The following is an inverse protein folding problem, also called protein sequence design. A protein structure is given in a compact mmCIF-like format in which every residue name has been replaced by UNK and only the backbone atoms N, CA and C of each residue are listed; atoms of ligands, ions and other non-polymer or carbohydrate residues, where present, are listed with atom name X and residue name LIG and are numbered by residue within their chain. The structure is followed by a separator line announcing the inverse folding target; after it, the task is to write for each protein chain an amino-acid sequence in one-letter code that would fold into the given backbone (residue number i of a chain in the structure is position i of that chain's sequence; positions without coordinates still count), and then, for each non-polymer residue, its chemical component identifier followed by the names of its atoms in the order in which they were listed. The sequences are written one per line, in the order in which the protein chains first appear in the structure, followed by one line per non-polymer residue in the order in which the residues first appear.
data_IF_403400172865
#
_entry.id   IF_403400172865
#
_cell.length_a   1.000
_cell.length_b   1.000
_cell.length_c   1.000
_cell.angle_alpha   90.00
_cell.angle_beta   90.00
_cell.angle_gamma   90.00
#
_symmetry.space_group_name_H-M   'P 1'
#
loop_
_entity.id
_entity.type
_entity.pdbx_description
1 polymer ?
#
# COMPACT_ATOMS: atom_id res chain seq x y z
N UNK A 1 -44.19 -37.61 11.83
CA UNK A 1 -43.12 -37.22 13.18
C UNK A 1 -41.93 -37.12 13.17
N UNK A 2 -40.83 -36.26 12.35
CA UNK A 2 -39.81 -36.29 12.12
C UNK A 2 -38.97 -34.45 13.58
N UNK A 3 -38.02 -35.05 13.55
CA UNK A 3 -37.68 -34.56 15.20
C UNK A 3 -36.76 -33.52 14.34
N UNK A 4 -36.66 -32.07 14.55
CA UNK A 4 -35.19 -31.21 13.68
C UNK A 4 -34.39 -30.66 14.55
N UNK A 5 -33.12 -31.45 14.33
CA UNK A 5 -32.01 -31.05 14.76
C UNK A 5 -31.00 -31.33 13.79
N UNK A 6 -30.37 -30.23 13.61
CA UNK A 6 -29.30 -29.93 12.94
C UNK A 6 -29.12 -28.72 12.04
N UNK A 7 -28.91 -27.68 12.66
CA UNK A 7 -28.72 -26.48 12.07
C UNK A 7 -27.14 -26.00 12.99
N UNK A 8 -26.25 -26.60 12.04
CA UNK A 8 -25.13 -26.57 13.00
C UNK A 8 -24.36 -25.69 12.82
N UNK A 9 -24.63 -24.22 13.65
CA UNK A 9 -23.77 -23.08 13.87
C UNK A 9 -22.55 -22.62 12.93
N UNK A 10 -22.67 -21.75 11.81
CA UNK A 10 -22.00 -20.89 11.11
C UNK A 10 -21.41 -20.37 12.26
N UNK A 11 -20.21 -20.82 13.16
CA UNK A 11 -19.13 -19.79 14.03
C UNK A 11 -18.81 -18.94 12.84
N UNK A 12 -19.24 -18.01 13.45
CA UNK A 12 -18.36 -16.55 12.99
C UNK A 12 -16.90 -16.79 12.88
N UNK A 13 -16.72 -16.61 12.06
CA UNK A 13 -14.65 -16.56 11.59
C UNK A 13 -14.30 -15.21 12.14
N UNK A 14 -14.39 -14.82 13.33
CA UNK A 14 -13.93 -13.81 13.66
C UNK A 14 -12.08 -14.12 13.73
N UNK A 15 -11.30 -13.22 12.87
CA UNK A 15 -9.95 -13.22 12.27
C UNK A 15 -9.57 -12.65 13.87
N UNK A 16 -9.03 -13.77 13.83
CA UNK A 16 -7.33 -13.54 15.18
C UNK A 16 -6.65 -12.50 14.66
N UNK A 17 -6.96 -11.32 15.28
CA UNK A 17 -5.65 -10.62 14.99
C UNK A 17 -4.36 -10.79 15.54
N UNK A 18 -4.34 -11.48 16.80
CA UNK A 18 -3.15 -11.82 17.04
C UNK A 18 -2.29 -12.85 16.28
N UNK A 19 -3.00 -13.72 15.58
CA UNK A 19 -2.20 -14.51 14.61
C UNK A 19 -2.12 -14.25 13.24
N UNK A 20 -2.94 -12.98 12.98
CA UNK A 20 -2.90 -12.42 11.97
C UNK A 20 -1.48 -11.37 11.98
N UNK A 21 -1.82 -10.32 13.12
CA UNK A 21 0.08 -9.89 13.44
C UNK A 21 0.96 -10.79 13.62
N UNK A 22 1.31 -11.88 13.90
CA UNK A 22 2.38 -12.95 14.08
C UNK A 22 2.61 -13.63 12.47
N UNK A 23 1.68 -14.11 11.45
CA UNK A 23 1.71 -14.11 9.98
C UNK A 23 2.52 -13.16 9.37
N UNK A 24 2.15 -12.13 10.10
CA UNK A 24 2.07 -10.77 9.13
C UNK A 24 3.63 -10.44 9.42
N UNK A 25 4.32 -10.29 10.28
CA UNK A 25 5.58 -10.26 11.41
C UNK A 25 6.63 -11.31 10.51
N UNK A 26 5.89 -12.74 10.91
CA UNK A 26 7.41 -14.24 9.97
C UNK A 26 7.00 -13.59 8.61
N UNK A 27 6.57 -13.22 7.77
CA UNK A 27 6.35 -12.81 6.42
C UNK A 27 7.15 -11.48 6.36
N UNK A 28 7.20 -10.69 6.82
CA UNK A 28 8.65 -9.32 7.18
C UNK A 28 9.61 -9.86 6.94
N UNK A 29 9.82 -10.96 8.09
CA UNK A 29 11.26 -11.28 8.59
C UNK A 29 12.04 -12.47 7.41
N UNK A 30 11.54 -13.11 6.68
CA UNK A 30 11.21 -14.13 5.43
C UNK A 30 11.98 -13.16 4.32
N UNK A 31 10.87 -12.10 4.01
CA UNK A 31 11.33 -11.26 2.96
C UNK A 31 12.89 -10.64 3.22
N UNK A 32 13.04 -10.23 5.00
CA UNK A 32 14.32 -9.71 5.16
C UNK A 32 15.61 -10.72 4.45
N UNK A 33 15.15 -11.87 4.87
CA UNK A 33 16.45 -13.19 4.96
C UNK A 33 16.58 -13.31 3.61
N UNK A 34 14.88 -13.41 2.78
CA UNK A 34 15.21 -13.75 1.08
C UNK A 34 15.99 -12.24 0.63
N UNK A 35 15.66 -11.26 0.97
CA UNK A 35 16.63 -9.79 0.00
C UNK A 35 18.23 -10.06 0.38
N UNK A 36 18.34 -10.30 2.15
CA UNK A 36 19.87 -10.40 2.14
C UNK A 36 20.44 -11.60 1.74
N UNK A 37 20.00 -13.06 1.04
CA UNK A 37 20.44 -14.45 0.27
C UNK A 37 20.26 -13.34 -1.31
N UNK A 38 19.51 -12.71 -1.87
CA UNK A 38 19.30 -11.97 -2.72
C UNK A 38 21.08 -11.05 -3.49
N UNK A 39 20.74 -10.39 -2.09
CA UNK A 39 22.31 -9.67 -1.87
C UNK A 39 23.67 -10.46 -2.00
N UNK A 40 23.71 -11.19 -1.45
CA UNK A 40 25.24 -12.57 -1.00
C UNK A 40 25.13 -12.85 -2.43
N UNK A 41 23.86 -13.02 -3.18
CA UNK A 41 24.37 -13.51 -4.73
C UNK A 41 25.01 -12.90 -5.30
N UNK A 42 25.21 -11.61 -5.52
CA UNK A 42 25.56 -11.06 -6.01
C UNK A 42 26.85 -10.41 -5.61
N UNK A 43 27.16 -11.04 -4.72
CA UNK A 43 28.89 -10.85 -4.28
C UNK A 43 29.95 -11.27 -5.13
N UNK A 44 31.00 -10.49 -5.17
CA UNK A 44 32.55 -11.19 -5.42
C UNK A 44 32.72 -12.29 -4.62
N UNK A 45 32.13 -13.00 -3.35
CA UNK A 45 32.53 -13.45 -2.77
C UNK A 45 31.76 -14.81 -3.27
N UNK A 46 30.15 -14.89 -3.28
CA UNK A 46 29.53 -15.88 -3.61
C UNK A 46 29.94 -16.47 -5.11
N UNK A 47 30.05 -15.63 -5.88
CA UNK A 47 30.77 -15.57 -7.52
C UNK A 47 31.99 -16.98 -7.11
N UNK A 48 32.81 -16.31 -6.79
CA UNK A 48 34.11 -17.27 -6.52
C UNK A 48 33.79 -18.48 -5.82
N UNK A 49 32.67 -18.78 -4.87
CA UNK A 49 32.26 -19.73 -4.52
C UNK A 49 31.46 -20.92 -5.58
N UNK A 50 30.75 -20.03 -5.86
CA UNK A 50 30.12 -20.25 -7.22
C UNK A 50 31.20 -21.81 -8.40
N UNK A 51 32.05 -21.07 -8.54
CA UNK A 51 32.88 -21.49 -9.44
C UNK A 51 33.88 -22.95 -8.38
N UNK A 52 33.96 -22.71 -7.69
CA UNK A 52 34.45 -24.13 -6.51
C UNK A 52 33.62 -25.18 -6.19
N UNK A 53 32.86 -24.81 -5.73
CA UNK A 53 31.32 -25.61 -4.85
C UNK A 53 30.36 -25.95 -5.63
N UNK A 54 30.08 -27.25 -4.51
CA UNK A 54 28.79 -28.08 -5.49
C UNK A 54 27.46 -27.10 -4.74
N UNK A 55 26.22 -27.32 -5.21
CA UNK A 55 25.31 -26.90 -4.82
C UNK A 55 24.70 -27.07 -3.32
N UNK A 56 25.50 -27.79 -2.97
CA UNK A 56 25.07 -28.09 -0.76
C UNK A 56 26.67 -26.98 -0.35
N UNK A 57 27.33 -27.06 -0.86
CA UNK A 57 28.22 -25.81 -0.07
C UNK A 57 27.95 -24.30 -0.63
N UNK A 58 27.33 -24.09 -1.66
CA UNK A 58 26.26 -23.05 -1.78
C UNK A 58 25.21 -22.56 -0.86
N UNK A 59 24.57 -23.63 -0.54
CA UNK A 59 23.76 -23.51 0.23
C UNK A 59 23.85 -23.22 1.57
N UNK A 60 25.11 -23.79 2.35
CA UNK A 60 25.93 -23.59 3.57
C UNK A 60 26.06 -22.24 3.52
N UNK A 61 27.08 -21.70 2.63
CA UNK A 61 27.55 -20.67 2.01
C UNK A 61 26.44 -19.33 2.81
N UNK A 62 25.33 -19.76 1.88
CA UNK A 62 24.08 -18.89 2.42
C UNK A 62 23.62 -18.90 3.36
N UNK A 63 23.54 -19.61 4.32
CA UNK A 63 23.13 -20.00 5.52
C UNK A 63 23.95 -19.72 6.80
N UNK A 64 25.44 -19.63 6.41
CA UNK A 64 26.52 -18.99 6.73
C UNK A 64 26.31 -17.87 7.03
N UNK A 65 25.94 -16.81 5.68
CA UNK A 65 26.13 -15.72 5.68
C UNK A 65 25.06 -14.93 6.14
N UNK A 66 23.88 -15.45 6.33
CA UNK A 66 22.29 -14.95 7.19
C UNK A 66 22.55 -15.15 8.38
N UNK A 67 22.94 -16.16 8.58
CA UNK A 67 22.90 -16.41 10.30
C UNK A 67 24.48 -16.37 11.08
N UNK A 68 25.75 -16.28 10.79
CA UNK A 68 26.66 -15.69 11.19
C UNK A 68 27.37 -14.63 10.65
N UNK A 69 27.28 -14.12 9.36
CA UNK A 69 28.05 -13.18 8.92
C UNK A 69 27.58 -11.70 9.07
N UNK A 70 25.78 -11.77 8.94
CA UNK A 70 25.45 -10.68 9.00
C UNK A 70 24.59 -10.74 10.34
N UNK A 71 24.61 -9.74 10.98
CA UNK A 71 24.00 -9.54 12.33
C UNK A 71 23.07 -7.80 12.47
N UNK A 72 22.41 -7.89 12.89
CA UNK A 72 21.32 -6.80 12.89
C UNK A 72 21.09 -6.82 15.10
N UNK A 73 22.02 -5.83 15.56
CA UNK A 73 21.90 -5.76 16.90
C UNK A 73 20.66 -4.88 17.33
N UNK A 74 19.89 -4.50 17.95
CA UNK A 74 19.22 -4.09 18.56
C UNK A 74 20.16 -3.82 20.03
N UNK A 75 19.77 -2.11 20.01
CA UNK A 75 20.67 -1.69 21.39
C UNK A 75 19.60 -2.35 22.56
N UNK A 76 19.96 -2.52 23.49
CA UNK A 76 19.43 -2.91 24.81
C UNK A 76 19.30 -1.73 25.93
N UNK A 77 18.17 -1.03 25.83
CA UNK A 77 17.96 0.25 26.55
C UNK A 77 18.93 0.26 27.83
N UNK A 78 18.38 -1.15 28.35
CA UNK A 78 19.11 -1.62 29.83
C UNK A 78 20.64 -1.36 30.11
N UNK A 79 21.41 -1.88 29.17
CA UNK A 79 22.99 -1.87 28.70
C UNK A 79 23.44 -0.23 28.35
N UNK A 80 22.71 0.29 27.38
CA UNK A 80 23.07 1.59 26.86
C UNK A 80 21.97 2.24 26.76
N UNK A 81 21.65 2.95 27.59
CA UNK A 81 20.66 4.06 27.44
C UNK A 81 21.06 4.95 26.79
N UNK A 82 21.69 5.52 26.01
CA UNK A 82 22.16 6.38 25.03
C UNK A 82 22.16 5.88 23.07
N UNK A 83 22.38 4.26 23.40
CA UNK A 83 22.38 3.42 22.02
C UNK A 83 21.42 4.30 20.70
N UNK A 84 21.71 4.98 20.31
CA UNK A 84 20.52 5.23 19.16
C UNK A 84 20.81 4.18 18.04
N UNK A 85 19.42 3.98 17.01
CA UNK A 85 19.41 3.24 16.09
C UNK A 85 19.90 1.48 16.16
N UNK A 86 19.69 0.55 14.86
CA UNK A 86 20.45 -0.63 14.63
C UNK A 86 21.33 -0.92 14.65
N UNK A 87 22.59 -1.64 14.74
CA UNK A 87 23.67 -2.02 14.77
C UNK A 87 23.70 -3.22 13.56
N UNK A 88 24.31 -3.13 12.28
CA UNK A 88 24.73 -3.90 11.25
C UNK A 88 26.12 -4.26 11.45
N UNK A 89 26.29 -5.03 11.38
CA UNK A 89 27.87 -5.31 11.44
C UNK A 89 28.02 -7.12 10.48
N UNK A 90 28.65 -6.85 9.77
CA UNK A 90 28.95 -8.02 8.49
C UNK A 90 30.54 -8.40 9.12
N UNK A 91 30.92 -9.82 8.37
CA UNK A 91 31.98 -10.75 8.77
C UNK A 91 32.39 -10.65 7.61
N UNK A 92 33.57 -10.74 7.03
CA UNK A 92 34.31 -11.05 6.19
C UNK A 92 35.85 -11.50 6.49
N UNK A 93 36.35 -12.22 5.72
CA UNK A 93 37.82 -12.70 5.79
C UNK A 93 39.17 -11.39 5.27
N UNK A 94 38.90 -10.68 4.72
CA UNK A 94 39.50 -9.01 4.93
C UNK A 94 38.58 -7.88 5.58
N UNK A 95 39.42 -7.28 6.10
CA UNK A 95 38.63 -5.76 6.46
C UNK A 95 38.45 -4.85 5.52
N UNK A 96 38.88 -5.15 4.69
CA UNK A 96 38.60 -3.94 2.79
C UNK A 96 37.09 -4.64 2.79
N UNK A 97 37.59 -6.34 2.39
CA UNK A 97 35.91 -6.89 1.74
C UNK A 97 34.77 -6.42 2.74
N UNK A 98 35.07 -6.60 4.12
CA UNK A 98 34.27 -6.72 5.33
C UNK A 98 33.23 -4.98 5.14
N UNK A 99 34.15 -3.69 5.09
CA UNK A 99 33.79 -2.66 4.99
C UNK A 99 32.97 -1.86 3.72
N UNK A 100 33.75 -2.89 2.57
CA UNK A 100 32.86 -2.71 1.29
C UNK A 100 31.56 -3.67 1.22
N UNK A 101 31.65 -4.88 1.33
CA UNK A 101 30.31 -5.34 1.32
C UNK A 101 29.12 -4.75 2.34
N UNK A 102 29.49 -4.60 3.53
CA UNK A 102 28.67 -3.69 4.71
C UNK A 102 27.87 -2.58 3.94
N UNK A 103 29.31 -1.81 3.23
CA UNK A 103 28.33 -0.43 2.57
C UNK A 103 27.56 -0.75 1.62
N UNK A 104 28.27 -1.62 0.33
CA UNK A 104 26.93 -2.49 -0.59
C UNK A 104 25.72 -3.06 -0.18
N UNK A 105 25.95 -3.66 1.05
CA UNK A 105 24.45 -4.47 1.70
C UNK A 105 23.79 -3.10 1.87
N UNK A 106 24.08 -2.06 2.57
CA UNK A 106 23.10 -0.91 3.12
C UNK A 106 22.64 -0.39 2.19
N UNK A 107 23.37 0.20 0.97
CA UNK A 107 22.78 0.54 -0.16
C UNK A 107 22.21 -0.65 -1.09
N UNK A 108 22.34 -1.63 -1.24
CA UNK A 108 21.11 -2.64 -1.58
C UNK A 108 19.51 -2.67 -0.96
N UNK A 109 19.85 -2.57 0.38
CA UNK A 109 18.63 -2.36 1.40
C UNK A 109 17.78 -1.17 1.11
N UNK A 110 18.77 -0.59 1.21
CA UNK A 110 17.75 1.22 0.43
C UNK A 110 17.42 1.18 -0.15
N UNK A 111 17.88 1.01 -1.37
CA UNK A 111 17.70 1.17 -2.80
C UNK A 111 16.13 0.22 -2.96
N UNK A 112 16.26 -1.03 -2.63
CA UNK A 112 15.29 -2.05 -2.14
C UNK A 112 13.63 -1.70 -1.78
N UNK A 113 14.02 -0.80 -0.52
CA UNK A 113 13.44 -0.32 0.82
C UNK A 113 13.01 0.57 0.02
N UNK A 114 13.60 1.70 -0.46
CA UNK A 114 12.91 2.76 -1.19
C UNK A 114 11.90 3.16 -2.59
N UNK A 115 12.45 1.79 -3.43
CA UNK A 115 11.75 1.44 -4.62
C UNK A 115 10.36 0.60 -4.03
N UNK A 116 10.55 -0.36 -3.36
CA UNK A 116 9.35 -0.82 -2.68
C UNK A 116 8.12 -0.04 -2.34
N UNK A 117 8.50 1.15 -1.44
CA UNK A 117 7.90 1.71 -1.14
C UNK A 117 7.42 3.10 -1.77
N UNK A 118 7.99 3.04 -3.12
CA UNK A 118 7.79 4.07 -4.31
C UNK A 118 6.64 3.07 -5.53
N UNK A 119 6.94 2.05 -5.44
CA UNK A 119 6.20 1.48 -6.35
C UNK A 119 4.74 1.24 -5.07
N UNK A 120 4.36 0.70 -4.47
CA UNK A 120 3.49 0.96 -3.03
C UNK A 120 2.58 2.57 -3.46
N UNK A 121 3.33 3.35 -3.15
CA UNK A 121 2.72 4.84 -3.45
C UNK A 121 2.37 5.30 -4.80
N UNK A 122 2.85 4.54 -6.10
CA UNK A 122 2.28 4.52 -7.88
C UNK A 122 0.91 3.83 -7.22
N UNK A 123 0.61 2.98 -6.91
CA UNK A 123 0.21 1.58 -6.61
C UNK A 123 -1.20 2.68 -6.02
N UNK A 124 -0.71 3.02 -4.80
CA UNK A 124 -1.95 3.46 -4.45
C UNK A 124 -2.54 4.78 -5.06
N UNK A 125 -1.41 5.53 -5.86
CA UNK A 125 -2.08 6.53 -6.87
C UNK A 125 -3.00 6.43 -8.37
N UNK A 126 -1.97 5.35 -8.63
CA UNK A 126 -3.10 4.39 -9.97
C UNK A 126 -4.37 4.17 -9.26
N UNK A 127 -4.67 3.23 -8.31
CA UNK A 127 -5.97 3.39 -7.55
C UNK A 127 -6.62 4.08 -7.61
N UNK A 128 -6.09 5.47 -6.51
CA UNK A 128 -7.34 6.86 -6.25
C UNK A 128 -7.26 7.05 -8.17
N UNK A 129 -6.52 7.09 -9.37
CA UNK A 129 -7.27 7.27 -10.33
C UNK A 129 -8.07 6.96 -10.92
N UNK A 130 -8.21 5.26 -10.62
CA UNK A 130 -9.09 4.59 -10.72
C UNK A 130 -10.47 4.81 -10.70
N UNK A 131 -10.38 4.64 -9.22
CA UNK A 131 -11.73 5.07 -8.67
C UNK A 131 -12.14 6.27 -8.70
N UNK A 132 -11.26 7.79 -8.51
CA UNK A 132 -12.21 8.48 -9.22
C UNK A 132 -12.53 8.44 -10.82
N UNK A 133 -11.88 7.76 -11.70
CA UNK A 133 -12.97 7.81 -12.94
C UNK A 133 -14.15 6.98 -12.48
N UNK A 134 -13.98 5.89 -11.89
CA UNK A 134 -15.77 5.50 -11.95
C UNK A 134 -16.51 5.93 -11.05
N UNK A 135 -16.15 6.99 -10.21
CA UNK A 135 -16.66 8.05 -9.56
C UNK A 135 -17.59 8.91 -10.54
N UNK A 136 -16.30 9.87 -11.54
CA UNK A 136 -16.91 10.37 -12.43
C UNK A 136 -17.87 9.60 -13.50
N UNK A 137 -17.54 8.61 -13.97
CA UNK A 137 -18.46 7.77 -14.84
C UNK A 137 -19.81 7.53 -13.92
N UNK A 138 -20.00 7.61 -13.14
CA UNK A 138 -21.21 7.16 -12.06
C UNK A 138 -21.86 8.60 -11.80
N UNK A 139 -21.29 9.93 -11.91
CA UNK A 139 -22.39 10.68 -12.58
C UNK A 139 -22.83 11.43 -13.31
N UNK A 140 -21.53 10.85 -14.27
CA UNK A 140 -22.14 11.26 -15.61
C UNK A 140 -23.45 10.39 -16.27
N UNK A 141 -23.18 9.30 -15.82
CA UNK A 141 -24.52 8.17 -16.09
C UNK A 141 -25.92 8.47 -15.22
N UNK A 142 -25.40 8.77 -13.97
CA UNK A 142 -26.54 9.18 -13.45
C UNK A 142 -27.59 10.94 -13.58
N UNK A 143 -26.38 11.59 -14.36
CA UNK A 143 -26.94 12.85 -14.55
C UNK A 143 -27.75 12.85 -16.12
N UNK A 144 -27.03 11.72 -16.91
CA UNK A 144 -27.85 11.47 -18.12
C UNK A 144 -29.07 11.03 -17.98
N UNK A 145 -29.46 9.62 -16.82
CA UNK A 145 -30.42 8.89 -16.93
C UNK A 145 -31.06 9.98 -16.09
N UNK A 146 -31.38 10.88 -15.45
CA UNK A 146 -31.98 12.03 -14.89
C UNK A 146 -32.64 12.64 -15.71
N UNK A 147 -31.39 13.62 -17.08
CA UNK A 147 -32.07 13.93 -17.67
C UNK A 147 -33.09 13.08 -19.09
N UNK A 148 -32.90 11.89 -19.06
CA UNK A 148 -33.74 11.12 -19.88
C UNK A 148 -35.49 10.84 -19.19
N UNK A 149 -35.09 10.59 -17.99
CA UNK A 149 -36.43 10.76 -17.02
C UNK A 149 -37.14 12.15 -17.09
N UNK A 150 -36.36 13.43 -17.04
CA UNK A 150 -36.75 14.34 -16.85
C UNK A 150 -37.81 14.63 -18.26
N UNK A 151 -37.07 14.12 -19.51
CA UNK A 151 -37.38 14.33 -20.70
C UNK A 151 -38.61 13.82 -21.31
N UNK A 152 -39.00 12.51 -20.19
CA UNK A 152 -39.91 11.40 -20.49
C UNK A 152 -41.36 12.04 -20.00
N UNK A 153 -40.89 12.59 -18.58
CA UNK A 153 -41.82 13.01 -18.01
C UNK A 153 -42.42 14.54 -18.21
N UNK A 154 -41.88 15.12 -18.86
CA UNK A 154 -42.40 16.60 -19.54
C UNK A 154 -43.06 15.95 -21.10
N UNK A 155 -42.74 14.85 -21.74
CA UNK A 155 -43.58 14.54 -23.00
C UNK A 155 -44.63 13.73 -22.52
N UNK A 156 -44.77 13.15 -21.46
CA UNK A 156 -46.07 12.76 -20.94
C UNK A 156 -46.99 14.03 -20.16
N UNK A 157 -46.20 14.68 -19.82
CA UNK A 157 -46.91 15.69 -19.14
C UNK A 157 -47.96 17.11 -20.12
N UNK A 158 -46.40 16.81 -21.47
CA UNK A 158 -46.99 17.91 -22.88
C UNK A 158 -48.25 16.78 -22.98
N UNK A 159 -48.57 15.25 -23.67
CA UNK A 159 -49.66 15.13 -24.11
C UNK A 159 -50.68 14.95 -23.37
N UNK A 160 -50.79 14.63 -22.27
CA UNK A 160 -52.13 15.14 -21.23
C UNK A 160 -52.32 16.16 -20.88
N UNK A 161 -51.51 17.61 -21.09
CA UNK A 161 -52.08 18.90 -21.22
C UNK A 161 -52.62 19.36 -22.62
N UNK A 162 -52.45 18.19 -23.92
CA UNK A 162 -52.93 18.69 -25.32
C UNK A 162 -54.00 18.04 -25.21
N UNK A 163 -54.29 16.89 -24.53
CA UNK A 163 -55.25 15.87 -24.56
C UNK A 163 -56.39 16.05 -23.61
N UNK A 164 -56.07 17.17 -22.23
CA UNK A 164 -56.76 18.23 -21.48
C UNK A 164 -57.19 19.46 -21.96
N UNK A 165 -56.96 20.22 -23.11
CA UNK A 165 -56.96 21.11 -23.91
C UNK A 165 -56.32 22.53 -22.86
N UNK A 166 -55.43 21.97 -22.26
CA UNK A 166 -54.77 23.13 -21.07
C UNK A 166 -53.57 23.65 -22.06
N UNK A 167 -54.14 24.74 -22.57
CA UNK A 167 -52.78 26.01 -23.65
C UNK A 167 -51.81 26.11 -22.56
N UNK A 168 -52.26 27.44 -21.99
CA UNK A 168 -51.84 27.85 -20.99
C UNK A 168 -51.96 27.01 -19.70
N UNK A 169 -50.88 28.25 -18.63
CA UNK A 169 -50.59 27.64 -17.20
C UNK A 169 -51.82 27.67 -16.49
N UNK A 170 -52.52 26.54 -16.07
CA UNK A 170 -54.07 26.32 -15.25
C UNK A 170 -53.80 26.92 -13.97
N UNK A 171 -54.29 28.36 -13.95
CA UNK A 171 -54.16 29.06 -12.69
C UNK A 171 -55.59 28.66 -12.85
N UNK A 172 -55.80 27.51 -11.76
CA UNK A 172 -57.19 27.63 -11.04
C UNK A 172 -57.74 27.94 -9.89
N UNK A 173 -56.47 29.57 -9.85
CA UNK A 173 -56.08 30.71 -9.03
C UNK A 173 -57.20 31.95 -9.70
N UNK A 174 -57.16 31.47 -11.22
CA UNK A 174 -58.35 33.02 -11.47
C UNK A 174 -59.79 33.18 -11.36
N UNK A 175 -60.30 32.28 -10.44
CA UNK A 175 -61.84 32.35 -10.38
C UNK A 175 -61.58 32.87 -8.50
N UNK A 176 -62.02 34.29 -8.56
CA UNK A 176 -63.05 35.17 -7.59
C UNK A 176 -63.25 34.01 -5.94
N UNK A 177 -62.18 33.46 -5.64
CA UNK A 177 -62.34 32.62 -4.10
C UNK A 177 -60.80 33.01 -3.09
N UNK A 178 -61.68 33.78 -1.92
CA UNK A 178 -60.37 34.55 -1.27
C UNK A 178 -59.93 33.08 -0.49
N UNK A 179 -60.14 31.92 -0.54
CA UNK A 179 -59.16 30.46 0.00
C UNK A 179 -57.83 30.22 -0.90
N UNK A 180 -57.92 31.06 -2.18
CA UNK A 180 -56.21 30.53 -3.48
C UNK A 180 -55.31 31.61 -2.87
N UNK A 181 -55.40 32.87 -2.45
CA UNK A 181 -54.24 33.90 -1.85
C UNK A 181 -53.69 33.26 -0.47
N UNK A 182 -54.24 32.67 0.15
CA UNK A 182 -53.67 31.50 1.28
C UNK A 182 -52.42 30.34 0.94
N UNK A 183 -52.52 29.90 -0.41
CA UNK A 183 -51.43 29.07 -0.73
C UNK A 183 -50.49 29.42 -1.41
N UNK A 184 -49.91 30.59 -2.01
CA UNK A 184 -49.27 31.51 -2.39
C UNK A 184 -48.46 32.24 -1.62
N UNK A 185 -48.93 32.98 -0.67
CA UNK A 185 -48.61 34.03 0.01
C UNK A 185 -46.97 34.15 0.91
N UNK A 186 -46.69 32.84 0.93
CA UNK A 186 -45.81 32.55 1.89
C UNK A 186 -44.26 31.98 2.09
N UNK A 187 -44.21 31.48 0.86
CA UNK A 187 -43.36 30.00 0.79
C UNK A 187 -42.38 30.21 -0.87
N UNK A 188 -41.53 30.90 -1.06
CA UNK A 188 -40.23 30.33 -1.52
C UNK A 188 -39.97 28.61 -1.58
N UNK A 189 -41.02 27.96 -1.52
CA UNK A 189 -40.38 26.53 -1.76
C UNK A 189 -39.62 26.68 -3.50
N UNK A 190 -38.53 26.33 -3.57
CA UNK A 190 -37.52 25.71 -4.45
C UNK A 190 -38.64 25.01 -5.24
N UNK A 191 -38.84 24.91 -6.57
CA UNK A 191 -39.71 24.25 -7.39
C UNK A 191 -39.54 22.75 -6.82
N UNK A 192 -38.46 22.21 -7.00
CA UNK A 192 -37.53 20.97 -6.64
C UNK A 192 -38.48 20.09 -5.26
N UNK A 193 -39.23 20.90 -4.31
CA UNK A 193 -40.21 20.73 -3.16
C UNK A 193 -41.60 20.42 -3.54
N UNK A 194 -41.57 20.85 -4.40
CA UNK A 194 -43.29 20.75 -4.64
C UNK A 194 -43.82 19.54 -5.77
N UNK A 195 -45.29 19.03 -4.91
CA UNK A 195 -45.57 18.23 -5.84
C UNK A 195 -46.34 18.27 -7.18
N UNK A 196 -45.75 19.68 -7.68
CA UNK A 196 -45.73 20.08 -9.13
C UNK A 196 -44.38 19.22 -9.94
N UNK A 197 -43.45 19.39 -9.61
CA UNK A 197 -42.30 18.78 -9.45
C UNK A 197 -42.24 17.14 -9.42
N UNK A 198 -43.38 16.48 -9.21
CA UNK A 198 -43.57 14.89 -8.63
C UNK A 198 -44.54 15.18 -9.99
N UNK A 199 -44.13 13.94 -10.81
CA UNK A 199 -44.08 14.11 -12.39
C UNK A 199 -45.75 14.11 -12.29
N UNK A 200 -46.98 13.54 -11.92
CA UNK A 200 -48.55 13.45 -11.55
C UNK A 200 -48.82 14.88 -12.05
N UNK A 201 -48.38 15.93 -11.31
CA UNK A 201 -49.50 16.86 -11.86
C UNK A 201 -48.59 17.87 -12.95
N UNK A 202 -47.71 17.89 -13.65
CA UNK A 202 -46.71 18.67 -14.34
C UNK A 202 -47.46 19.18 -15.53
N UNK A 203 -48.66 18.57 -16.01
CA UNK A 203 -49.64 18.64 -17.12
C UNK A 203 -50.43 20.30 -17.33
N UNK A 204 -50.62 20.39 -15.59
CA UNK A 204 -51.37 21.82 -15.02
C UNK A 204 -50.10 22.73 -16.10
N UNK A 205 -48.81 22.97 -16.17
CA UNK A 205 -47.96 24.27 -16.59
C UNK A 205 -48.76 24.38 -18.27
N UNK A 206 -49.37 23.78 -19.07
CA UNK A 206 -49.94 23.86 -19.98
C UNK A 206 -48.66 23.91 -20.98
N UNK A 207 -49.23 23.40 -22.37
CA UNK A 207 -48.66 23.04 -23.18
C UNK A 207 -47.67 24.30 -23.55
N UNK A 208 -47.96 25.42 -23.58
CA UNK A 208 -46.62 26.37 -24.05
C UNK A 208 -45.75 26.03 -23.02
N UNK A 209 -45.99 25.90 -21.62
CA UNK A 209 -44.36 25.46 -20.73
C UNK A 209 -43.79 24.68 -21.19
N UNK A 210 -44.79 23.56 -21.24
CA UNK A 210 -43.96 22.31 -20.94
C UNK A 210 -43.20 22.15 -22.21
N UNK A 211 -43.58 22.31 -23.65
CA UNK A 211 -43.19 22.66 -24.80
C UNK A 211 -41.63 23.65 -24.68
N UNK A 212 -41.82 24.59 -24.08
CA UNK A 212 -40.17 25.36 -23.83
C UNK A 212 -39.20 24.84 -23.14
N UNK A 213 -39.69 23.94 -21.61
CA UNK A 213 -38.81 22.70 -21.05
C UNK A 213 -38.77 22.31 -21.55
N UNK A 214 -39.71 21.41 -22.12
CA UNK A 214 -38.78 20.36 -23.22
C UNK A 214 -38.00 20.94 -24.25
N UNK A 215 -37.99 21.94 -24.98
CA UNK A 215 -36.95 22.40 -25.50
C UNK A 215 -35.42 22.91 -24.85
N UNK A 216 -35.85 23.50 -23.77
CA UNK A 216 -34.14 23.56 -22.99
C UNK A 216 -33.79 22.34 -22.70
N UNK A 217 -35.02 21.11 -22.51
CA UNK A 217 -33.86 20.18 -21.76
C UNK A 217 -33.23 18.98 -22.58
N UNK A 218 -34.31 19.11 -24.01
CA UNK A 218 -33.36 18.48 -25.02
C UNK A 218 -31.61 19.33 -25.90
N UNK A 219 -31.80 20.57 -25.43
CA UNK A 219 -31.39 21.34 -26.36
C UNK A 219 -29.85 21.65 -25.34
N UNK A 220 -29.78 21.90 -23.71
CA UNK A 220 -29.12 22.49 -23.42
C UNK A 220 -27.89 21.59 -22.68
N UNK A 221 -26.63 22.02 -22.82
CA UNK A 221 -25.94 21.15 -22.23
C UNK A 221 -25.88 20.58 -20.91
N UNK A 222 -25.39 19.18 -20.30
CA UNK A 222 -25.88 18.37 -19.03
C UNK A 222 -24.53 19.52 -17.93
N UNK A 223 -25.19 20.02 -17.34
CA UNK A 223 -24.83 20.85 -15.90
C UNK A 223 -24.04 19.33 -14.90
N UNK A 224 -23.20 18.95 -14.28
CA UNK A 224 -22.95 18.22 -13.52
C UNK A 224 -22.56 18.83 -11.87
N UNK A 225 -22.55 18.01 -11.17
CA UNK A 225 -22.50 18.18 -9.66
C UNK A 225 -20.87 19.05 -9.03
N UNK A 226 -20.87 19.71 -8.14
CA UNK A 226 -19.63 20.17 -7.85
C UNK A 226 -18.50 19.23 -7.80
N UNK A 227 -18.76 18.20 -7.04
CA UNK A 227 -17.85 16.88 -6.95
C UNK A 227 -17.27 16.41 -8.34
N UNK A 228 -18.20 16.58 -9.30
CA UNK A 228 -17.60 16.07 -10.86
C UNK A 228 -16.40 17.13 -11.47
N UNK A 229 -16.43 18.59 -10.72
CA UNK A 229 -15.49 19.53 -11.31
C UNK A 229 -13.98 18.93 -10.10
N UNK A 230 -14.74 18.90 -9.19
CA UNK A 230 -13.39 18.73 -8.17
C UNK A 230 -12.84 17.13 -8.55
N UNK A 231 -13.53 16.09 -8.60
CA UNK A 231 -12.64 14.77 -9.41
C UNK A 231 -12.02 15.19 -10.34
N UNK A 232 -12.14 16.23 -11.52
CA UNK A 232 -11.70 16.29 -12.50
C UNK A 232 -10.21 17.31 -12.04
N UNK A 233 -10.23 18.12 -11.17
CA UNK A 233 -9.15 18.53 -10.74
C UNK A 233 -7.92 17.85 -9.77
N UNK A 234 -8.85 17.11 -9.24
CA UNK A 234 -8.02 15.85 -8.55
C UNK A 234 -7.53 14.81 -9.42
N UNK A 235 -7.84 14.12 -10.62
CA UNK A 235 -7.15 13.25 -11.89
C UNK A 235 -6.29 14.25 -12.08
N UNK A 236 -6.37 16.04 -12.64
CA UNK A 236 -5.22 16.33 -13.03
C UNK A 236 -3.74 16.19 -12.20
N UNK A 237 -4.03 16.80 -10.87
CA UNK A 237 -3.08 16.77 -9.70
C UNK A 237 -2.09 15.54 -9.87
N UNK A 238 -3.29 14.51 -9.67
CA UNK A 238 -2.94 13.12 -9.71
C UNK A 238 -2.03 12.71 -10.93
N UNK A 239 -2.55 13.07 -12.32
CA UNK A 239 -1.78 12.46 -13.59
C UNK A 239 -0.15 13.58 -13.36
N UNK A 240 -0.30 14.83 -13.11
CA UNK A 240 0.66 15.92 -12.65
C UNK A 240 1.58 15.08 -12.08
N UNK A 241 1.50 14.21 -11.19
CA UNK A 241 2.15 13.78 -9.78
C UNK A 241 2.77 12.37 -10.14
N UNK A 242 2.07 11.64 -10.78
CA UNK A 242 2.97 10.17 -10.80
C UNK A 242 3.75 10.41 -11.80
N UNK A 243 4.30 11.23 -12.72
CA UNK A 243 5.71 10.92 -13.54
C UNK A 243 6.61 11.78 -13.04
N UNK A 244 6.20 12.64 -11.58
CA UNK A 244 7.33 12.89 -10.77
C UNK A 244 7.86 11.91 -9.67
N UNK A 245 6.79 11.41 -9.57
CA UNK A 245 7.23 10.33 -8.29
C UNK A 245 7.66 9.22 -9.05
N UNK A 246 7.40 8.54 -10.18
CA UNK A 246 8.54 7.70 -10.82
C UNK A 246 9.62 8.04 -10.79
N UNK A 247 10.43 9.16 -11.27
CA UNK A 247 11.66 9.78 -11.39
C UNK A 247 12.31 9.98 -9.95
N UNK A 248 11.19 10.35 -9.22
CA UNK A 248 12.57 10.31 -7.59
C UNK A 248 13.52 9.40 -7.18
N UNK A 249 14.15 9.76 -6.71
CA UNK A 249 15.50 8.71 -5.80
C UNK A 249 15.62 9.48 -4.82
N UNK A 250 16.06 8.61 -4.17
CA UNK A 250 16.11 8.95 -2.36
C UNK A 250 17.01 7.57 -1.66
N UNK A 251 16.86 8.12 -0.45
CA UNK A 251 17.54 6.55 0.33
C UNK A 251 16.75 6.98 1.50
N UNK A 252 16.47 5.47 1.85
CA UNK A 252 15.53 5.01 2.92
C UNK A 252 15.96 5.09 4.88
N UNK A 253 17.06 5.80 4.73
CA UNK A 253 18.35 5.49 5.82
C UNK A 253 19.14 6.69 6.01
N UNK A 254 19.69 6.74 7.48
CA UNK A 254 20.93 8.05 7.81
C UNK A 254 21.37 7.39 8.63
N UNK A 255 23.11 7.79 8.40
CA UNK A 255 24.16 7.11 9.39
C UNK A 255 24.29 7.73 10.66
N UNK A 256 24.19 7.10 11.68
CA UNK A 256 24.96 7.60 12.92
C UNK A 256 26.28 7.11 13.08
N UNK A 257 26.72 6.32 12.27
CA UNK A 257 28.03 5.54 12.21
C UNK A 257 28.31 5.11 10.71
N UNK A 258 28.72 5.26 10.38
CA UNK A 258 29.21 4.68 8.52
C UNK A 258 30.34 3.83 8.62
N UNK A 259 29.93 2.54 7.69
CA UNK A 259 31.21 1.61 7.61
C UNK A 259 32.61 2.00 7.95
N UNK A 260 33.23 1.36 8.95
CA UNK A 260 34.31 1.74 9.35
C UNK A 260 35.18 0.35 8.60
N UNK A 261 36.70 0.74 8.49
CA UNK A 261 37.75 -0.36 8.53
C UNK A 261 38.10 -1.06 9.71
N UNK A 262 37.85 -2.31 9.98
CA UNK A 262 38.18 -2.80 11.65
C UNK A 262 39.76 -3.04 11.90
N UNK A 263 39.85 -2.45 12.39
CA UNK A 263 41.61 -2.60 12.70
C UNK A 263 41.96 -3.89 13.42
N UNK A 264 40.70 -4.63 13.92
CA UNK A 264 41.37 -5.59 15.04
C UNK A 264 40.94 -6.92 13.86
N UNK A 265 40.98 -8.11 14.04
CA UNK A 265 40.35 -9.22 13.74
C UNK A 265 39.59 -9.86 14.87
N UNK A 266 38.50 -9.92 14.64
CA UNK A 266 37.26 -10.32 16.00
C UNK A 266 37.67 -12.12 15.90
N UNK A 267 38.78 -13.16 15.42
CA UNK A 267 38.25 -14.25 15.92
C UNK A 267 39.29 -14.94 14.98
N UNK A 268 40.19 -16.09 15.04
CA UNK A 268 40.72 -16.12 16.65
C UNK A 268 41.88 -15.00 16.87
N UNK A 269 41.60 -14.43 18.15
CA UNK A 269 42.46 -14.02 18.63
C UNK A 269 43.74 -14.48 18.72
N UNK A 270 44.59 -13.64 18.85
CA UNK A 270 46.18 -14.11 19.12
C UNK A 270 46.74 -14.52 20.36
N UNK A 271 46.37 -14.11 21.51
CA UNK A 271 46.55 -14.51 22.69
C UNK A 271 45.71 -16.15 23.26
N UNK A 272 44.67 -16.50 22.19
CA UNK A 272 44.10 -17.32 22.55
C UNK A 272 44.32 -18.72 21.47
N UNK A 273 45.24 -18.03 20.53
CA UNK A 273 46.06 -19.56 19.43
C UNK A 273 47.44 -19.56 20.24
N UNK A 274 48.13 -18.64 21.47
CA UNK A 274 49.26 -18.89 21.93
C UNK A 274 48.53 -19.79 23.29
N UNK A 275 47.65 -19.67 23.62
CA UNK A 275 47.52 -20.45 24.75
C UNK A 275 47.00 -21.78 24.75
N UNK A 276 46.11 -22.09 23.13
CA UNK A 276 46.40 -23.25 23.05
C UNK A 276 47.16 -23.97 22.10
N UNK A 277 48.72 -23.10 21.59
CA UNK A 277 49.33 -24.01 21.07
C UNK A 277 50.76 -24.18 22.02
N UNK A 278 50.58 -23.32 23.47
CA UNK A 278 51.18 -23.80 24.23
C UNK A 278 51.11 -24.86 24.98
N UNK A 279 49.74 -25.43 25.64
CA UNK A 279 49.01 -26.34 25.65
C UNK A 279 49.26 -28.10 24.90
N UNK A 280 49.33 -27.56 23.51
CA UNK A 280 49.18 -28.89 22.80
C UNK A 280 50.95 -29.23 22.62
N UNK A 281 51.60 -27.98 22.40
CA UNK A 281 52.97 -27.83 22.46
C UNK A 281 53.79 -28.40 23.75
N UNK A 282 53.05 -28.22 24.78
CA UNK A 282 53.88 -29.35 26.42
C UNK A 282 53.02 -30.63 26.16
N UNK A 283 51.62 -30.70 25.91
CA UNK A 283 51.63 -32.08 25.78
C UNK A 283 51.89 -33.37 24.52
N UNK A 284 52.93 -32.55 23.78
CA UNK A 284 53.72 -33.46 22.39
C UNK A 284 54.98 -33.17 22.79
N UNK A 285 55.63 -32.57 23.82
CA UNK A 285 57.56 -32.43 24.24
C UNK A 285 57.39 -33.28 25.56
N UNK A 286 56.05 -33.35 26.35
CA UNK A 286 56.00 -34.30 26.98
C UNK A 286 55.63 -36.16 26.75
N UNK A 287 54.96 -36.16 25.67
CA UNK A 287 55.16 -37.92 25.05
C UNK A 287 56.37 -38.32 24.41
N UNK A 288 56.68 -37.41 23.63
CA UNK A 288 58.52 -37.21 22.89
C UNK A 288 59.11 -37.80 24.09
N UNK A 289 59.44 -36.96 25.03
CA UNK A 289 60.25 -37.27 26.33
C UNK A 289 59.92 -38.52 26.61
N UNK A 290 58.63 -38.75 26.90
CA UNK A 290 58.71 -40.53 27.58
C UNK A 290 58.50 -41.28 26.54
N UNK A 291 58.56 -41.13 25.54
CA UNK A 291 58.59 -42.29 23.89
C UNK A 291 60.22 -42.40 24.12
N UNK A 292 60.91 -41.46 24.01
CA UNK A 292 62.48 -41.44 23.92
C UNK A 292 62.98 -41.88 25.32
N UNK A 293 62.12 -41.67 26.50
CA UNK A 293 63.17 -42.66 27.78
C UNK A 293 62.22 -44.37 27.65
N UNK A 294 61.30 -44.72 27.03
CA UNK A 294 61.02 -45.95 27.37
C UNK A 294 61.90 -46.97 25.91
N UNK A 295 62.22 -45.89 24.54
CA UNK A 295 62.75 -46.83 23.54
C UNK A 295 63.98 -46.09 23.62
N UNK A 296 64.68 -45.70 24.66
CA UNK A 296 66.44 -45.55 25.09
C UNK A 296 66.66 -46.29 26.14
N UNK A 297 66.11 -47.03 26.50
CA UNK A 297 66.25 -48.44 28.06
C UNK A 297 65.67 -49.61 27.15
N UNK A 298 66.37 -50.19 25.98
CA UNK A 298 66.68 -51.22 24.99
C UNK A 298 68.30 -51.26 25.01
#
# INVERSE_FOLDING_TARGET
MATPEQVSNQTNEEIDLIELVRVLWKKKLLIAIDEAIAFFKTTDTYKKLAETENEVGLQRAVAEFTTESLKVIKPDAKKDPNALGSKIAISFDTALSAQTTLNDFICHISDTSFNFSKNEFIYWIKESISSLNYEKEVIEQDQSIQRKVQIQNLETALDMAKKAGIKEYSSALSSNSSVANLAVSDTKIPLSDSKLADGTYLFMLGEKNLQAQLDIAKTKEIVYSPRYYQIQEQLLKLNTLLPKVEKVTGQSFSYISSPELPIKRDWPKRFILLLIGAVIGGVLSSLWVIGKQIFGQK
#
